data_IF_143797585845
#
_entry.id   IF_143797585845
#
_cell.length_a   1.000
_cell.length_b   1.000
_cell.length_c   1.000
_cell.angle_alpha   90.00
_cell.angle_beta   90.00
_cell.angle_gamma   90.00
#
_symmetry.space_group_name_H-M   'P 1'
#
loop_
_entity.id
_entity.type
_entity.pdbx_description
1 polymer ?
#
# COMPACT_ATOMS: atom_id res chain seq x y z
N UNK A 1 -16.51 -0.14 10.41
CA UNK A 1 -16.99 -1.45 11.87
C UNK A 1 -16.44 -0.25 12.91
N UNK A 2 -17.09 -0.41 14.29
CA UNK A 2 -16.73 0.51 15.12
C UNK A 2 -15.65 -0.27 15.88
N UNK A 3 -14.21 -0.02 16.23
CA UNK A 3 -13.34 -0.08 16.53
C UNK A 3 -14.03 -0.98 18.30
N UNK A 4 -13.78 -2.27 18.31
CA UNK A 4 -14.71 -2.72 19.98
C UNK A 4 -13.61 -2.29 21.36
N UNK A 5 -14.10 -1.45 22.01
CA UNK A 5 -13.32 -0.85 23.09
C UNK A 5 -13.09 -2.23 24.34
N UNK A 6 -11.66 -2.18 24.42
CA UNK A 6 -11.39 -3.01 25.44
C UNK A 6 -11.90 -2.31 26.94
N UNK A 7 -12.09 -3.12 28.15
CA UNK A 7 -12.98 -2.21 28.92
C UNK A 7 -11.64 -2.23 29.88
N UNK A 8 -11.78 -0.39 30.31
CA UNK A 8 -10.83 -0.40 31.31
C UNK A 8 -10.54 -0.36 32.38
N UNK A 9 -9.56 -1.26 33.27
CA UNK A 9 -9.33 -1.47 34.25
C UNK A 9 -8.00 -0.69 35.17
N UNK A 10 -7.67 0.19 34.44
CA UNK A 10 -6.68 0.60 34.48
C UNK A 10 -5.94 1.79 35.77
N UNK A 11 -7.67 1.82 36.77
CA UNK A 11 -7.69 2.41 37.91
C UNK A 11 -7.24 0.85 38.76
N UNK A 12 -7.00 -0.33 38.68
CA UNK A 12 -6.74 -1.55 38.99
C UNK A 12 -5.14 -1.27 39.74
N UNK A 13 -5.06 -1.34 41.12
CA UNK A 13 -3.61 -1.87 41.31
C UNK A 13 -3.16 -2.90 41.67
N UNK A 14 -3.86 -4.08 40.60
CA UNK A 14 -3.50 -5.38 40.73
C UNK A 14 -3.27 -6.24 39.51
N UNK A 15 -2.89 -7.62 39.16
CA UNK A 15 -2.40 -8.12 38.08
C UNK A 15 -3.52 -7.90 37.20
N UNK A 16 -4.64 -7.59 37.35
CA UNK A 16 -6.04 -7.54 36.83
C UNK A 16 -5.74 -6.20 35.75
N UNK A 17 -5.37 -4.97 36.75
CA UNK A 17 -5.19 -3.79 36.12
C UNK A 17 -3.95 -3.56 35.17
N UNK A 18 -2.98 -4.34 35.87
CA UNK A 18 -1.55 -4.85 34.65
C UNK A 18 -1.94 -5.20 33.53
N UNK A 19 -2.53 -6.56 33.27
CA UNK A 19 -3.39 -7.36 32.10
C UNK A 19 -3.96 -6.11 31.56
N UNK A 20 -4.72 -5.35 31.79
CA UNK A 20 -5.92 -4.50 30.88
C UNK A 20 -4.94 -3.45 30.24
N UNK A 21 -4.28 -2.96 30.54
CA UNK A 21 -3.14 -2.01 30.18
C UNK A 21 -1.92 -2.64 29.43
N UNK A 22 -1.55 -4.27 29.37
CA UNK A 22 -1.34 -4.34 28.23
C UNK A 22 -1.77 -5.18 27.08
N UNK A 23 -2.92 -5.53 27.31
CA UNK A 23 -3.89 -5.76 26.53
C UNK A 23 -4.12 -4.89 25.73
N UNK A 24 -4.56 -3.78 26.28
CA UNK A 24 -5.22 -2.32 25.39
C UNK A 24 -4.05 -2.34 24.85
N UNK A 25 -2.60 -1.84 25.32
CA UNK A 25 -1.98 -1.62 24.12
C UNK A 25 -1.37 -2.35 22.87
N UNK A 26 -1.75 -3.45 23.15
CA UNK A 26 -1.51 -4.75 21.87
C UNK A 26 -2.77 -4.41 21.16
N UNK A 27 -3.88 -4.34 21.64
CA UNK A 27 -4.61 -3.45 20.52
C UNK A 27 -4.90 -2.87 20.07
N UNK A 28 -4.30 -1.81 20.79
CA UNK A 28 -3.75 -0.13 20.13
C UNK A 28 -2.91 -0.29 19.01
N UNK A 29 -1.73 -1.28 19.32
CA UNK A 29 -0.44 -1.42 18.14
C UNK A 29 -1.28 -2.34 17.04
N UNK A 30 -2.17 -3.33 17.45
CA UNK A 30 -2.77 -4.30 16.19
C UNK A 30 -3.56 -3.39 15.72
N UNK A 31 -4.32 -2.17 16.09
CA UNK A 31 -5.64 -1.28 15.10
C UNK A 31 -4.32 -0.29 14.62
N UNK A 32 -3.28 -0.17 14.95
CA UNK A 32 -2.07 0.92 14.26
C UNK A 32 -1.30 0.16 12.95
N UNK A 33 -1.35 -1.04 13.44
CA UNK A 33 -0.86 -1.59 11.83
C UNK A 33 -2.14 -1.93 10.62
N UNK A 34 -3.20 -2.56 11.03
CA UNK A 34 -4.30 -2.66 10.55
C UNK A 34 -4.33 -1.09 9.66
N UNK A 35 -4.45 -0.16 10.22
CA UNK A 35 -4.24 0.79 9.90
C UNK A 35 -3.51 1.68 8.77
N UNK A 36 -2.28 0.73 8.82
CA UNK A 36 -0.90 1.27 8.39
C UNK A 36 -0.96 0.30 6.86
N UNK A 37 -1.36 -0.97 6.85
CA UNK A 37 -1.88 -2.02 5.88
C UNK A 37 -2.90 -1.48 5.22
N UNK A 38 -4.05 -0.85 5.71
CA UNK A 38 -4.69 -0.56 4.87
C UNK A 38 -4.88 0.87 4.06
N UNK A 39 -4.06 1.81 4.62
CA UNK A 39 -3.75 2.99 4.23
C UNK A 39 -2.58 2.27 2.97
N UNK A 40 -1.59 1.75 3.08
CA UNK A 40 -0.98 1.21 1.88
C UNK A 40 -1.26 0.39 0.97
N UNK A 41 -2.12 -0.58 1.50
CA UNK A 41 -2.80 -0.93 0.13
C UNK A 41 -3.61 0.03 -0.79
N UNK A 42 -4.14 1.45 -0.09
CA UNK A 42 -4.80 2.22 -0.88
C UNK A 42 -3.85 2.87 -2.04
N UNK A 43 -2.63 3.26 -1.44
CA UNK A 43 -1.80 4.20 -2.45
C UNK A 43 -0.88 3.17 -2.78
N UNK A 44 -0.73 1.65 -3.12
CA UNK A 44 -0.23 1.05 -3.91
C UNK A 44 -1.23 0.77 -5.14
N UNK A 45 -2.58 0.88 -4.83
CA UNK A 45 -3.47 0.71 -5.97
C UNK A 45 -3.37 1.67 -6.76
N UNK A 46 -3.22 3.36 -5.89
CA UNK A 46 -4.04 3.87 -6.47
C UNK A 46 -2.14 4.32 -7.64
N UNK A 47 -0.95 4.44 -7.38
CA UNK A 47 0.41 4.14 -7.89
C UNK A 47 0.34 3.18 -8.94
N UNK A 48 -0.18 1.88 -9.17
CA UNK A 48 -0.63 1.35 -10.06
C UNK A 48 -1.61 1.40 -11.06
N UNK A 49 -2.77 2.18 -10.89
CA UNK A 49 -4.08 2.58 -11.37
C UNK A 49 -3.45 3.66 -12.72
N UNK A 50 -2.87 4.29 -12.30
CA UNK A 50 -2.33 5.92 -13.21
C UNK A 50 -1.81 5.06 -14.12
N UNK A 51 -0.20 4.50 -14.35
CA UNK A 51 0.81 3.57 -15.51
C UNK A 51 -0.54 3.08 -15.98
N UNK A 52 -0.86 1.88 -16.02
CA UNK A 52 -2.11 1.16 -16.09
C UNK A 52 -3.46 1.77 -17.46
N UNK A 53 -3.62 2.95 -16.46
CA UNK A 53 -4.78 3.75 -17.36
C UNK A 53 -4.04 4.18 -18.17
N UNK A 54 -3.12 4.78 -18.10
CA UNK A 54 -2.30 5.51 -19.55
C UNK A 54 -1.59 4.68 -20.82
N UNK A 55 -1.46 3.18 -20.42
CA UNK A 55 -1.17 2.75 -21.08
C UNK A 55 -2.08 1.70 -21.87
N UNK A 56 -3.71 1.73 -21.11
CA UNK A 56 -4.93 1.45 -21.91
C UNK A 56 -5.14 2.65 -23.07
N UNK A 57 -5.15 3.67 -22.24
CA UNK A 57 -5.56 4.64 -23.42
C UNK A 57 -4.30 4.97 -24.40
N UNK A 58 -2.83 4.22 -24.21
CA UNK A 58 -2.19 4.60 -25.20
C UNK A 58 -2.07 3.56 -26.35
N UNK A 59 -2.56 2.23 -26.15
CA UNK A 59 -3.37 1.11 -26.75
C UNK A 59 -4.14 1.27 -27.46
N UNK A 60 -5.11 2.03 -27.11
CA UNK A 60 -6.49 2.26 -27.27
C UNK A 60 -6.40 3.15 -28.44
N UNK A 61 -5.62 4.56 -28.49
CA UNK A 61 -5.30 5.07 -29.29
C UNK A 61 -3.89 4.81 -30.77
N UNK A 62 -3.44 3.77 -30.21
CA UNK A 62 -2.65 3.39 -31.28
C UNK A 62 -2.92 2.98 -32.48
N UNK A 63 -4.02 2.59 -32.68
CA UNK A 63 -5.10 2.03 -34.22
C UNK A 63 -5.21 3.34 -34.65
N UNK A 64 -5.40 4.22 -34.06
CA UNK A 64 -6.23 5.86 -34.76
C UNK A 64 -5.61 6.58 -34.91
N UNK A 65 -3.62 6.46 -35.15
CA UNK A 65 -2.62 6.92 -35.45
C UNK A 65 -2.38 7.25 -36.85
N UNK A 66 -2.66 8.07 -37.08
CA UNK A 66 -2.21 8.38 -39.04
C UNK A 66 -1.19 8.78 -39.38
N UNK A 67 -0.08 9.00 -38.63
CA UNK A 67 1.26 8.70 -38.71
C UNK A 67 1.90 8.65 -37.86
N UNK A 68 3.79 8.11 -38.41
CA UNK A 68 4.66 7.33 -37.57
C UNK A 68 5.14 8.25 -36.10
N UNK A 69 5.52 9.77 -36.59
CA UNK A 69 5.41 10.01 -35.31
C UNK A 69 4.70 9.99 -34.46
N UNK A 70 2.88 10.25 -34.30
CA UNK A 70 2.13 9.63 -33.28
C UNK A 70 2.27 8.17 -32.71
N UNK A 71 2.63 7.67 -33.87
CA UNK A 71 2.88 5.63 -33.45
C UNK A 71 4.01 5.81 -32.96
N UNK A 72 5.20 5.98 -32.58
CA UNK A 72 6.12 6.43 -32.22
C UNK A 72 5.92 6.77 -30.80
N UNK A 73 5.42 8.29 -30.67
CA UNK A 73 5.48 8.40 -29.31
C UNK A 73 4.07 7.59 -28.27
N UNK A 74 3.00 7.01 -28.86
CA UNK A 74 2.46 6.46 -28.15
C UNK A 74 3.29 4.90 -27.74
N UNK A 75 4.12 4.57 -28.65
CA UNK A 75 4.47 3.55 -28.56
C UNK A 75 5.85 3.77 -27.15
N UNK A 76 6.42 5.04 -27.09
CA UNK A 76 7.31 5.55 -26.19
C UNK A 76 6.54 5.42 -24.82
N UNK A 77 5.01 6.07 -25.03
CA UNK A 77 4.03 6.60 -23.68
C UNK A 77 3.96 4.56 -22.81
N UNK A 78 3.69 3.83 -23.22
CA UNK A 78 3.60 2.43 -23.37
C UNK A 78 5.01 1.86 -22.51
N UNK A 79 6.46 1.94 -23.47
CA UNK A 79 7.14 1.89 -22.67
C UNK A 79 7.40 2.06 -21.43
N UNK A 80 7.28 3.62 -21.55
CA UNK A 80 7.56 3.83 -20.24
C UNK A 80 6.86 3.65 -19.13
N UNK A 81 5.77 3.38 -19.36
CA UNK A 81 4.86 3.71 -18.14
C UNK A 81 4.97 1.64 -17.53
N UNK A 82 5.50 0.74 -18.30
CA UNK A 82 5.92 -0.91 -18.50
C UNK A 82 6.74 -0.46 -17.64
N UNK A 83 8.05 0.35 -17.40
CA UNK A 83 9.45 0.60 -17.22
C UNK A 83 8.69 1.26 -15.66
N UNK A 84 7.71 2.16 -15.38
CA UNK A 84 7.49 2.74 -14.61
C UNK A 84 6.75 1.82 -12.93
N UNK A 85 6.05 0.59 -13.94
CA UNK A 85 5.43 -0.24 -13.56
C UNK A 85 6.44 -1.04 -12.39
N UNK A 86 7.33 -1.55 -13.36
CA UNK A 86 8.59 -2.21 -12.82
C UNK A 86 9.14 -2.05 -11.44
N UNK A 87 9.44 -0.85 -11.56
CA UNK A 87 10.07 0.33 -10.59
C UNK A 87 9.26 -0.25 -9.43
N UNK A 88 7.62 0.13 -9.50
CA UNK A 88 7.05 0.26 -8.69
C UNK A 88 6.72 -0.89 -7.90
N UNK A 89 6.28 -1.72 -9.11
CA UNK A 89 6.92 -3.39 -8.23
C UNK A 89 7.67 -3.58 -7.42
N UNK A 90 9.10 -3.57 -7.95
CA UNK A 90 10.24 -3.43 -7.39
C UNK A 90 9.96 -2.84 -5.85
N UNK A 91 9.93 -1.83 -5.69
CA UNK A 91 10.05 -0.67 -5.03
C UNK A 91 9.19 -1.21 -3.54
N UNK A 92 8.38 -1.57 -3.96
CA UNK A 92 6.97 -2.51 -3.36
C UNK A 92 7.52 -3.37 -2.90
N UNK A 93 8.26 -4.33 -3.59
CA UNK A 93 8.58 -5.63 -3.10
C UNK A 93 9.85 -5.72 -1.77
N UNK A 94 10.66 -4.36 -1.88
CA UNK A 94 11.64 -4.03 -0.93
C UNK A 94 10.94 -3.74 0.04
N UNK A 95 10.58 -2.92 -0.06
CA UNK A 95 9.49 -2.29 1.23
C UNK A 95 8.82 -3.04 1.97
N UNK A 96 8.09 -4.12 1.34
CA UNK A 96 7.34 -4.56 2.20
C UNK A 96 8.44 -6.33 2.98
N UNK A 97 9.66 -6.12 1.69
CA UNK A 97 10.68 -7.01 2.97
C UNK A 97 11.54 -6.06 4.22
N UNK A 98 11.94 -4.87 3.85
CA UNK A 98 12.05 -4.70 5.01
C UNK A 98 10.92 -4.47 6.36
N UNK A 99 10.35 -4.26 6.13
CA UNK A 99 9.16 -4.13 7.02
C UNK A 99 8.76 -5.46 7.91
N UNK A 100 9.07 -6.40 7.15
CA UNK A 100 9.39 -8.17 7.57
C UNK A 100 10.59 -8.21 7.89
N UNK A 101 11.91 -7.46 7.80
CA UNK A 101 12.67 -7.59 8.86
C UNK A 101 12.54 -6.73 9.98
N UNK A 102 12.47 -5.48 10.15
CA UNK A 102 12.30 -4.87 11.39
C UNK A 102 11.12 -5.35 11.98
N UNK A 103 10.39 -6.10 12.21
CA UNK A 103 8.84 -6.84 12.35
C UNK A 103 9.62 -7.62 13.21
N UNK A 104 10.65 -8.32 12.91
CA UNK A 104 11.49 -9.73 13.67
C UNK A 104 12.50 -9.29 14.66
N UNK A 105 13.12 -8.12 14.63
CA UNK A 105 13.98 -7.41 15.46
C UNK A 105 13.46 -6.69 16.93
N UNK A 106 12.01 -6.50 16.46
CA UNK A 106 11.46 -6.03 17.91
C UNK A 106 10.62 -7.20 18.60
#
# INVERSE_FOLDING_TARGET
KSREEIPDFSDRQDEIGNLSIAVRDMTNALYARIEAIESFAADVSHELKNPLTSLRSAVETLPLAKNDTSRARLMEIIQHDVKRLDRLITDISDASRLDAELARED
#
